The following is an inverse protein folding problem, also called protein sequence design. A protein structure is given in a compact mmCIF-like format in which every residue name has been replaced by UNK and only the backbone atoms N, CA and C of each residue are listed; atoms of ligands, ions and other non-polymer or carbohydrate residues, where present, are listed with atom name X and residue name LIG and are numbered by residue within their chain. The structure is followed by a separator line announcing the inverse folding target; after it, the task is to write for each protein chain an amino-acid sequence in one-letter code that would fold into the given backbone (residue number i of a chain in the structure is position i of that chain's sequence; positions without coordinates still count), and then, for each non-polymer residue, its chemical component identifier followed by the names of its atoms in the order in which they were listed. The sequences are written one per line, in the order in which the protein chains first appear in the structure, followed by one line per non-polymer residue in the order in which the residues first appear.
data_IF_375385645306
#
_entry.id   IF_375385645306
#
_cell.length_a   1.000
_cell.length_b   1.000
_cell.length_c   1.000
_cell.angle_alpha   90.00
_cell.angle_beta   90.00
_cell.angle_gamma   90.00
#
_symmetry.space_group_name_H-M   'P 1'
#
loop_
_entity.id
_entity.type
_entity.pdbx_description
1 polymer ?
#
# COMPACT_ATOMS: atom_id res chain seq x y z
N UNK A 1 34.02 39.64 -12.12
CA UNK A 1 33.44 38.76 -11.59
C UNK A 1 31.41 39.42 -12.28
N UNK A 2 31.17 38.58 -12.82
CA UNK A 2 29.88 38.68 -13.02
C UNK A 2 28.89 38.72 -12.11
N UNK A 3 28.25 40.29 -11.95
CA UNK A 3 27.22 40.25 -10.84
C UNK A 3 25.95 40.24 -11.17
N UNK A 4 25.21 39.65 -10.63
CA UNK A 4 23.67 39.39 -10.67
C UNK A 4 23.02 40.54 -9.94
N UNK A 5 22.22 41.22 -10.45
CA UNK A 5 21.24 42.69 -9.78
C UNK A 5 20.37 40.80 -9.35
N UNK A 6 19.25 41.26 -8.09
CA UNK A 6 18.19 40.48 -7.87
C UNK A 6 17.05 40.48 -9.09
N UNK A 7 17.21 41.22 -9.95
CA UNK A 7 16.23 40.94 -10.91
C UNK A 7 16.95 39.77 -11.92
N UNK A 8 18.19 40.01 -12.03
CA UNK A 8 18.94 39.08 -13.49
C UNK A 8 18.75 37.42 -13.01
N UNK A 9 19.58 37.46 -11.91
CA UNK A 9 19.21 36.22 -11.02
C UNK A 9 18.21 35.72 -10.54
N UNK A 10 16.48 36.46 -10.33
CA UNK A 10 15.99 35.91 -10.42
C UNK A 10 15.12 35.37 -12.02
N UNK A 11 14.93 36.15 -12.93
CA UNK A 11 15.05 35.42 -14.32
C UNK A 11 15.93 33.98 -14.43
N UNK A 12 16.80 34.12 -13.91
CA UNK A 12 17.86 32.69 -14.58
C UNK A 12 17.76 31.92 -13.84
N UNK A 13 17.10 32.21 -12.38
CA UNK A 13 16.65 30.95 -11.29
C UNK A 13 15.22 30.65 -11.57
N UNK A 14 14.36 31.31 -12.31
CA UNK A 14 13.05 31.25 -11.65
C UNK A 14 12.59 31.24 -10.84
N UNK A 15 13.24 32.14 -9.69
CA UNK A 15 12.81 32.18 -8.04
C UNK A 15 12.33 33.88 -8.31
N UNK A 16 11.36 34.13 -7.39
CA UNK A 16 10.49 35.47 -7.62
C UNK A 16 11.81 36.31 -6.44
N UNK A 17 11.35 37.51 -6.94
CA UNK A 17 12.59 38.38 -5.75
C UNK A 17 11.88 38.62 -4.60
N UNK A 18 10.75 38.36 -4.25
CA UNK A 18 10.34 37.86 -3.14
C UNK A 18 10.80 37.11 -2.36
N UNK A 19 11.04 35.80 -2.81
CA UNK A 19 11.71 34.60 -2.29
C UNK A 19 12.91 34.79 -2.27
N UNK A 20 13.89 35.71 -2.77
CA UNK A 20 15.13 35.67 -3.00
C UNK A 20 15.27 36.87 -1.83
N UNK A 21 14.60 37.32 -1.46
CA UNK A 21 14.44 38.74 -0.09
C UNK A 21 13.77 37.74 1.18
N UNK A 22 12.98 36.72 0.81
CA UNK A 22 12.61 35.93 2.16
C UNK A 22 13.52 35.25 2.53
N UNK A 23 14.57 34.39 1.02
CA UNK A 23 15.92 33.97 1.70
C UNK A 23 17.01 34.90 2.09
N UNK A 24 17.45 35.88 2.33
CA UNK A 24 18.02 36.68 2.81
C UNK A 24 17.52 37.32 4.19
N UNK A 25 16.40 37.47 4.52
CA UNK A 25 15.74 37.46 6.18
C UNK A 25 15.77 36.10 6.41
N UNK A 26 15.57 34.85 6.11
CA UNK A 26 16.00 33.62 7.08
C UNK A 26 17.24 33.10 7.10
N UNK A 27 17.67 33.99 6.52
CA UNK A 27 19.81 34.44 6.56
C UNK A 27 19.95 32.64 5.55
N UNK A 28 19.50 32.10 4.53
CA UNK A 28 19.72 30.72 4.41
C UNK A 28 20.18 31.29 2.42
N UNK A 29 20.22 32.27 2.15
CA UNK A 29 21.16 32.97 0.67
C UNK A 29 20.99 34.65 1.14
N UNK A 30 22.62 35.13 1.05
CA UNK A 30 23.00 36.52 1.52
C UNK A 30 23.47 36.77 0.16
N UNK A 31 23.28 38.33 -0.36
CA UNK A 31 24.17 38.78 -1.37
C UNK A 31 25.14 38.97 -1.03
N UNK A 32 26.26 38.67 -2.11
CA UNK A 32 27.77 38.97 -2.01
C UNK A 32 27.88 40.43 -2.14
N UNK A 33 27.36 41.01 -2.35
CA UNK A 33 27.35 42.48 -2.73
C UNK A 33 26.41 43.32 -2.40
N UNK A 34 26.40 44.33 -1.32
CA UNK A 34 25.47 45.57 -1.17
C UNK A 34 26.15 46.54 -1.49
N UNK A 35 25.42 47.53 -2.33
CA UNK A 35 26.06 48.61 -2.93
C UNK A 35 25.51 50.09 -1.76
N UNK A 36 25.83 50.75 -1.81
CA UNK A 36 25.97 52.15 -0.58
C UNK A 36 24.45 52.65 -1.23
N UNK A 37 24.27 52.57 -2.60
CA UNK A 37 22.36 52.95 -2.79
C UNK A 37 21.51 51.63 -2.40
N UNK A 38 21.92 50.81 -1.58
CA UNK A 38 21.34 49.65 -1.09
C UNK A 38 20.73 48.69 -2.25
N UNK A 39 20.81 48.91 -3.43
CA UNK A 39 21.14 47.81 -4.60
C UNK A 39 22.02 46.18 -3.95
N UNK A 40 21.52 45.10 -4.24
CA UNK A 40 21.93 43.71 -4.00
C UNK A 40 22.70 43.24 -5.14
N UNK A 41 23.83 42.62 -4.88
CA UNK A 41 24.53 42.16 -5.91
C UNK A 41 24.99 40.82 -5.79
N UNK A 42 24.43 40.07 -6.46
CA UNK A 42 25.03 38.04 -6.15
C UNK A 42 26.15 37.94 -7.03
N UNK A 43 26.92 36.98 -7.00
CA UNK A 43 27.97 36.14 -7.55
C UNK A 43 27.65 35.31 -8.45
N UNK A 44 28.14 34.22 -9.29
CA UNK A 44 28.06 33.30 -9.72
C UNK A 44 27.82 32.11 -8.32
N UNK A 45 28.71 31.92 -7.25
CA UNK A 45 28.44 30.86 -6.48
C UNK A 45 27.44 31.07 -5.58
N UNK A 46 26.65 32.31 -5.47
CA UNK A 46 25.60 32.62 -5.17
C UNK A 46 24.07 32.18 -5.63
N UNK A 47 24.81 32.10 -7.17
CA UNK A 47 23.47 31.60 -8.39
C UNK A 47 23.48 29.89 -7.83
N UNK A 48 24.69 29.59 -8.25
CA UNK A 48 24.81 27.83 -7.52
C UNK A 48 24.41 27.71 -6.63
N UNK A 49 24.61 28.42 -5.46
CA UNK A 49 23.87 28.28 -3.79
C UNK A 49 22.46 28.38 -4.04
N UNK A 50 21.72 28.81 -5.02
CA UNK A 50 20.45 29.38 -5.65
C UNK A 50 19.91 28.36 -5.76
N UNK A 51 20.66 27.73 -6.55
CA UNK A 51 19.91 26.29 -7.64
C UNK A 51 19.93 25.28 -6.82
N UNK A 52 21.10 25.20 -5.37
CA UNK A 52 21.07 23.94 -4.76
C UNK A 52 19.58 23.90 -3.81
N UNK A 53 19.60 25.37 -3.14
CA UNK A 53 18.75 25.78 -2.14
C UNK A 53 17.22 24.98 -3.17
N UNK A 54 16.98 25.24 -4.36
CA UNK A 54 15.85 25.11 -4.95
C UNK A 54 15.45 23.38 -5.44
N UNK A 55 16.53 23.31 -5.79
CA UNK A 55 16.91 21.43 -5.93
C UNK A 55 16.10 20.54 -4.73
N UNK A 56 16.83 21.13 -4.20
CA UNK A 56 16.33 20.82 -2.68
C UNK A 56 15.00 20.56 -2.13
N UNK A 57 14.76 21.99 -2.39
CA UNK A 57 13.15 22.46 -2.07
C UNK A 57 12.31 21.74 -3.07
N UNK A 58 12.69 20.89 -4.75
CA UNK A 58 11.36 20.77 -4.86
C UNK A 58 11.81 19.00 -4.23
N UNK A 59 12.74 18.39 -4.03
CA UNK A 59 12.54 16.90 -3.29
C UNK A 59 12.04 16.99 -2.04
N UNK A 60 11.27 17.84 -1.76
CA UNK A 60 10.73 17.88 0.10
C UNK A 60 11.64 18.54 0.82
N UNK A 61 12.58 18.78 1.23
CA UNK A 61 13.20 19.77 2.13
C UNK A 61 12.99 20.90 2.67
N UNK A 62 12.96 20.88 4.12
CA UNK A 62 12.12 22.17 4.19
C UNK A 62 13.86 23.45 4.38
N UNK A 63 13.25 24.68 4.42
CA UNK A 63 14.22 25.37 4.59
C UNK A 63 15.20 25.29 5.50
N UNK A 64 14.95 25.48 6.79
CA UNK A 64 15.67 24.78 7.56
C UNK A 64 16.71 23.87 7.76
N UNK A 65 16.32 22.90 7.02
CA UNK A 65 17.42 21.30 6.82
C UNK A 65 18.40 21.87 5.71
N UNK A 66 17.83 22.66 4.28
CA UNK A 66 18.93 23.36 3.59
C UNK A 66 20.00 24.18 4.53
N UNK A 67 19.11 25.07 4.84
CA UNK A 67 20.33 25.69 5.85
C UNK A 67 21.05 25.32 7.03
N UNK A 68 20.81 23.94 7.14
CA UNK A 68 21.72 23.74 8.40
C UNK A 68 22.80 23.26 7.74
N UNK A 69 22.69 22.17 6.55
CA UNK A 69 23.07 21.65 5.77
C UNK A 69 24.80 22.66 5.33
N UNK A 70 24.04 23.88 4.68
CA UNK A 70 24.42 25.28 3.87
C UNK A 70 25.52 25.77 4.79
N UNK A 71 24.99 26.16 6.27
CA UNK A 71 25.95 27.22 6.64
C UNK A 71 27.10 26.92 7.39
N UNK A 72 27.18 25.63 8.06
CA UNK A 72 28.49 25.17 8.49
C UNK A 72 29.92 24.85 7.53
N UNK A 73 30.66 25.83 7.91
CA UNK A 73 31.92 25.79 6.72
C UNK A 73 33.09 25.14 7.57
N UNK A 74 32.56 24.26 8.42
CA UNK A 74 34.24 23.33 8.65
C UNK A 74 33.24 21.64 9.30
N UNK A 75 33.79 21.10 8.37
CA UNK A 75 33.03 19.83 8.01
C UNK A 75 32.89 18.96 6.31
N UNK A 76 33.10 18.17 6.65
CA UNK A 76 32.65 17.83 5.30
C UNK A 76 31.45 17.50 4.70
N UNK A 77 31.07 19.03 3.77
CA UNK A 77 29.76 18.98 3.50
C UNK A 77 28.63 18.14 2.51
N UNK A 78 29.80 16.83 2.26
CA UNK A 78 29.45 15.36 1.79
C UNK A 78 28.42 14.25 2.22
N UNK A 79 28.94 14.05 3.47
CA UNK A 79 28.59 13.77 4.64
C UNK A 79 26.82 13.89 4.76
N UNK A 80 26.92 15.39 5.52
CA UNK A 80 25.95 16.04 5.72
C UNK A 80 24.61 15.70 4.92
N UNK A 81 24.68 16.30 3.19
CA UNK A 81 23.97 16.17 2.20
C UNK A 81 23.55 14.46 2.33
N UNK A 82 24.75 13.67 2.05
CA UNK A 82 24.53 11.64 2.24
C UNK A 82 23.31 11.72 3.46
N UNK A 83 23.67 12.23 4.39
CA UNK A 83 22.73 11.69 5.61
C UNK A 83 21.94 12.41 5.60
N UNK A 84 21.38 13.49 5.42
CA UNK A 84 20.23 14.54 5.16
C UNK A 84 19.22 13.57 3.99
N UNK A 85 19.85 13.32 2.44
CA UNK A 85 19.27 12.19 1.52
C UNK A 85 18.77 11.29 2.09
N UNK A 86 19.42 10.59 2.72
CA UNK A 86 19.01 9.36 3.66
C UNK A 86 18.15 9.38 4.46
N UNK A 87 17.84 10.63 5.50
CA UNK A 87 16.90 10.68 6.23
C UNK A 87 15.64 11.06 5.55
N UNK A 88 15.51 11.58 4.75
CA UNK A 88 14.29 12.15 3.69
C UNK A 88 14.02 10.97 2.83
N UNK A 89 14.70 10.06 2.62
CA UNK A 89 14.80 8.36 2.05
C UNK A 89 13.73 7.70 2.72
N UNK A 90 14.09 7.81 4.11
CA UNK A 90 13.35 7.10 5.26
C UNK A 90 11.97 7.69 5.86
N UNK A 91 11.77 8.68 5.26
CA UNK A 91 10.85 9.56 5.72
C UNK A 91 9.82 9.15 4.43
N UNK A 92 9.86 9.74 3.12
CA UNK A 92 9.20 9.08 1.96
C UNK A 92 8.79 7.76 2.47
N UNK A 93 10.13 6.66 2.27
CA UNK A 93 9.29 5.35 2.40
C UNK A 93 8.66 4.74 3.67
N UNK A 94 8.72 5.04 4.83
CA UNK A 94 8.30 5.42 5.90
C UNK A 94 6.45 5.69 5.69
N UNK A 95 6.25 6.89 4.75
CA UNK A 95 4.48 7.40 4.46
C UNK A 95 4.54 6.92 3.26
N UNK A 96 5.00 6.48 2.32
CA UNK A 96 4.98 5.01 1.05
C UNK A 96 4.12 4.47 1.99
N UNK A 97 4.60 3.71 3.01
CA UNK A 97 4.51 2.59 3.69
C UNK A 97 3.16 2.56 3.98
N UNK A 98 3.20 3.77 5.02
CA UNK A 98 1.77 4.38 5.69
C UNK A 98 0.32 3.97 5.09
N UNK A 99 0.65 4.96 3.54
CA UNK A 99 -0.69 5.16 2.36
C UNK A 99 -0.87 3.79 1.79
N UNK A 100 -0.13 2.96 2.29
CA UNK A 100 -0.65 1.72 1.16
C UNK A 100 -1.16 0.85 2.27
N UNK A 101 -0.51 0.73 3.98
CA UNK A 101 -1.18 -0.03 4.62
C UNK A 101 -2.95 1.14 4.80
N UNK A 102 -3.26 2.31 4.13
CA UNK A 102 -4.69 2.88 4.42
C UNK A 102 -5.48 2.29 3.22
N UNK A 103 -4.61 2.28 2.20
CA UNK A 103 -4.91 1.92 0.55
C UNK A 103 -5.61 0.44 1.13
N UNK A 104 -4.74 -0.55 1.75
CA UNK A 104 -5.28 -1.96 2.00
C UNK A 104 -6.75 -2.12 2.83
N UNK A 105 -6.50 -1.42 3.56
CA UNK A 105 -7.70 -1.19 4.93
C UNK A 105 -8.63 -0.64 3.81
N UNK A 106 -8.47 0.41 3.36
CA UNK A 106 -10.14 0.77 2.20
C UNK A 106 -10.23 -0.10 0.85
N UNK A 107 -9.69 -1.20 0.46
CA UNK A 107 -9.74 -2.05 -0.30
C UNK A 107 -10.83 -2.86 0.80
N UNK A 108 -10.13 -3.38 1.92
CA UNK A 108 -11.11 -4.38 2.75
C UNK A 108 -12.37 -3.61 3.35
N UNK A 109 -12.43 -2.42 3.52
CA UNK A 109 -13.60 -1.98 3.72
C UNK A 109 -14.62 -1.92 2.40
N UNK A 110 -14.16 -1.71 1.03
CA UNK A 110 -15.04 -1.51 0.05
C UNK A 110 -15.78 -3.10 -0.12
N UNK A 111 -14.44 -3.93 0.28
CA UNK A 111 -15.06 -5.54 -0.25
C UNK A 111 -15.87 -5.42 0.69
N UNK A 112 -15.87 -5.84 2.07
CA UNK A 112 -16.78 -6.14 2.90
C UNK A 112 -18.18 -5.88 2.52
N UNK A 113 -17.99 -4.26 2.75
CA UNK A 113 -19.90 -3.60 2.25
C UNK A 113 -20.04 -4.02 0.84
N UNK A 114 -19.56 -4.49 -0.33
CA UNK A 114 -19.52 -5.32 -1.44
C UNK A 114 -20.48 -6.58 -1.07
N UNK A 115 -19.82 -7.59 -0.42
CA UNK A 115 -20.25 -8.58 0.43
C UNK A 115 -21.56 -8.72 1.37
N UNK A 116 -21.40 -7.79 1.83
CA UNK A 116 -22.80 -8.31 3.58
C UNK A 116 -23.45 -6.78 2.99
N UNK A 117 -23.37 -5.84 2.27
CA UNK A 117 -23.97 -5.09 1.98
C UNK A 117 -24.35 -3.65 3.21
N UNK A 118 -23.39 -3.83 4.44
CA UNK A 118 -22.89 -3.12 5.66
C UNK A 118 -21.93 -3.38 6.29
N UNK A 119 -21.60 -1.84 6.58
CA UNK A 119 -19.65 -2.37 7.53
C UNK A 119 -20.20 -2.27 8.95
N UNK A 120 -20.05 -3.89 8.85
CA UNK A 120 -19.81 -4.76 10.55
C UNK A 120 -19.23 -4.31 11.42
N UNK A 121 -19.55 -4.41 12.52
CA UNK A 121 -18.47 -4.06 13.68
C UNK A 121 -16.94 -5.36 13.36
N UNK A 122 -17.31 -6.65 13.18
CA UNK A 122 -16.48 -7.68 12.67
C UNK A 122 -15.30 -7.26 11.34
N UNK A 123 -16.05 -6.49 10.66
CA UNK A 123 -15.51 -6.36 9.44
C UNK A 123 -14.33 -5.10 10.22
N UNK A 124 -14.51 -4.05 11.20
CA UNK A 124 -13.83 -3.57 11.79
C UNK A 124 -12.50 -4.02 12.89
N UNK A 125 -12.74 -5.28 12.79
CA UNK A 125 -11.91 -6.04 13.86
C UNK A 125 -10.90 -7.01 12.93
N UNK A 126 -11.53 -6.75 11.45
CA UNK A 126 -10.42 -7.21 10.98
C UNK A 126 -9.83 -6.62 10.30
N UNK A 127 -9.90 -4.88 10.00
CA UNK A 127 -9.04 -3.83 9.78
C UNK A 127 -8.31 -3.77 11.15
N UNK A 128 -8.26 -4.12 12.27
CA UNK A 128 -7.26 -4.15 13.52
C UNK A 128 -6.26 -5.22 12.92
N UNK A 129 -6.82 -6.22 12.59
CA UNK A 129 -6.09 -7.43 12.62
C UNK A 129 -4.99 -6.96 11.57
N UNK A 130 -5.33 -6.67 9.64
CA UNK A 130 -4.97 -6.38 8.91
C UNK A 130 -3.95 -5.40 9.15
N UNK A 131 -3.89 -4.63 9.54
CA UNK A 131 -2.71 -3.43 10.46
C UNK A 131 -1.54 -3.98 11.56
N UNK A 132 -2.32 -4.99 12.49
CA UNK A 132 -1.67 -5.31 13.40
C UNK A 132 -1.00 -6.97 13.15
N UNK A 133 -1.81 -7.68 12.33
CA UNK A 133 -1.34 -9.63 11.84
C UNK A 133 -0.75 -9.50 11.09
N UNK A 134 -0.06 -8.62 10.30
CA UNK A 134 1.57 -9.74 9.18
C UNK A 134 2.16 -10.82 9.96
N UNK A 135 2.43 -10.54 11.23
CA UNK A 135 3.13 -11.38 11.95
C UNK A 135 2.33 -12.26 12.12
N UNK A 136 1.16 -12.50 12.59
CA UNK A 136 0.01 -13.56 12.60
C UNK A 136 0.21 -14.62 11.28
N UNK A 137 0.22 -13.83 10.58
CA UNK A 137 -0.51 -14.48 9.30
C UNK A 137 1.23 -15.30 8.70
N UNK A 138 2.26 -14.33 8.84
CA UNK A 138 3.50 -15.24 8.65
C UNK A 138 3.84 -15.95 8.92
N UNK A 139 3.31 -16.02 10.73
CA UNK A 139 3.61 -17.31 11.68
C UNK A 139 2.74 -18.28 11.36
N UNK A 140 1.52 -18.00 10.92
CA UNK A 140 0.99 -19.29 10.56
C UNK A 140 1.34 -19.99 9.24
N UNK A 141 1.42 -19.30 8.24
CA UNK A 141 2.32 -20.02 6.95
C UNK A 141 3.05 -20.66 6.97
N UNK A 142 4.20 -19.88 8.05
CA UNK A 142 5.99 -20.64 8.11
C UNK A 142 5.63 -22.08 9.12
N UNK A 143 4.08 -22.18 9.86
CA UNK A 143 3.45 -23.33 10.93
C UNK A 143 3.18 -24.24 9.89
N UNK A 144 2.48 -23.87 8.88
CA UNK A 144 1.76 -24.88 8.80
C UNK A 144 1.94 -25.59 6.73
N UNK A 145 2.75 -24.17 6.56
CA UNK A 145 3.25 -24.72 4.53
C UNK A 145 4.31 -24.68 4.64
N UNK A 146 5.13 -25.42 3.38
CA UNK A 146 6.29 -25.28 2.98
C UNK A 146 6.42 -24.27 2.43
N UNK A 147 8.13 -24.08 1.96
CA UNK A 147 8.13 -22.23 1.49
C UNK A 147 7.65 -22.36 -0.04
N UNK A 148 7.60 -23.81 -0.56
CA UNK A 148 6.65 -23.75 -2.03
C UNK A 148 5.30 -23.33 -2.06
N UNK A 149 4.29 -23.49 -0.92
CA UNK A 149 3.32 -23.78 -0.92
C UNK A 149 3.12 -22.55 -0.16
N UNK A 150 3.84 -21.68 0.78
CA UNK A 150 4.22 -20.33 1.23
C UNK A 150 3.62 -19.32 -0.21
N UNK A 151 4.34 -19.35 -1.19
CA UNK A 151 4.51 -18.67 -2.96
C UNK A 151 3.10 -18.88 -2.97
N UNK A 152 2.66 -19.58 -2.90
CA UNK A 152 0.54 -20.34 -3.61
C UNK A 152 0.13 -19.44 -2.96
N UNK A 153 -0.12 -19.97 -1.53
CA UNK A 153 -0.83 -18.91 -0.19
C UNK A 153 -0.71 -17.24 -0.31
N UNK A 154 0.65 -16.72 -0.56
CA UNK A 154 1.10 -15.27 -0.35
C UNK A 154 0.65 -14.62 -1.95
N UNK A 155 -0.26 -15.49 -3.17
CA UNK A 155 -0.58 -14.61 -4.12
C UNK A 155 -1.95 -15.33 -4.25
N UNK A 156 -2.86 -15.85 -3.52
CA UNK A 156 -3.91 -16.25 -3.22
C UNK A 156 -4.77 -14.77 -2.98
N UNK A 157 -6.16 -14.17 -3.41
CA UNK A 157 -6.79 -13.10 -3.75
C UNK A 157 -7.12 -12.72 -2.34
N UNK A 158 -7.06 -11.56 -1.81
CA UNK A 158 -7.19 -11.05 -0.76
C UNK A 158 -8.20 -9.86 -0.64
N UNK A 159 -8.84 -9.65 0.23
CA UNK A 159 -9.47 -8.34 0.29
C UNK A 159 -8.86 -7.22 0.38
N UNK A 160 -8.06 -7.21 0.71
CA UNK A 160 -6.87 -6.14 1.04
C UNK A 160 -6.39 -5.70 -1.24
N UNK A 161 -6.79 -6.34 -2.06
CA UNK A 161 -6.35 -6.33 -2.63
C UNK A 161 -7.32 -5.75 -4.19
N UNK A 162 -6.92 -5.01 -4.93
CA UNK A 162 -8.16 -4.56 -6.32
C UNK A 162 -7.38 -5.05 -7.61
N UNK A 163 -7.70 -6.25 -7.80
CA UNK A 163 -7.33 -7.57 -8.78
C UNK A 163 -8.60 -7.78 -9.36
N UNK A 164 -8.39 -8.41 -10.47
CA UNK A 164 -9.11 -9.03 -10.95
C UNK A 164 -9.95 -10.59 -10.36
N UNK A 165 -9.04 -11.25 -10.05
CA UNK A 165 -9.36 -12.78 -8.89
C UNK A 165 -10.37 -12.04 -7.76
N UNK A 166 -9.68 -11.42 -7.01
CA UNK A 166 -10.15 -10.94 -5.95
C UNK A 166 -11.61 -10.72 -6.65
N UNK A 167 -11.82 -9.72 -7.12
CA UNK A 167 -13.32 -9.01 -7.53
C UNK A 167 -14.28 -10.53 -8.07
N UNK A 168 -13.86 -11.07 -8.95
CA UNK A 168 -14.65 -12.73 -9.36
C UNK A 168 -15.23 -13.68 -8.22
N UNK A 169 -13.70 -13.62 -6.64
CA UNK A 169 -14.17 -14.43 -5.90
C UNK A 169 -15.10 -13.54 -5.16
N UNK A 170 -14.92 -12.60 -5.03
CA UNK A 170 -15.93 -12.00 -4.10
C UNK A 170 -17.74 -11.80 -4.88
N UNK A 171 -17.62 -11.74 -6.11
CA UNK A 171 -19.11 -12.08 -6.92
C UNK A 171 -19.71 -13.77 -6.84
N UNK A 172 -18.58 -14.46 -6.56
CA UNK A 172 -18.97 -15.78 -6.07
C UNK A 172 -19.53 -15.98 -4.93
N UNK A 173 -19.05 -15.59 -3.77
CA UNK A 173 -18.96 -15.45 -2.91
C UNK A 173 -20.14 -14.95 -2.46
N UNK A 174 -20.69 -13.53 -2.93
CA UNK A 174 -21.71 -12.65 -2.58
C UNK A 174 -22.93 -13.57 -3.02
N UNK A 175 -22.80 -14.12 -4.86
CA UNK A 175 -23.57 -15.30 -5.08
C UNK A 175 -24.36 -16.22 -4.32
N UNK A 176 -23.40 -16.78 -3.25
CA UNK A 176 -23.46 -18.18 -2.58
C UNK A 176 -24.07 -17.50 -1.45
N UNK A 177 -23.93 -16.47 -0.84
CA UNK A 177 -24.38 -15.94 0.04
C UNK A 177 -25.84 -15.79 0.46
N UNK A 178 -26.32 -15.20 -1.02
CA UNK A 178 -27.37 -14.25 -1.54
C UNK A 178 -28.55 -15.95 -1.61
N UNK A 179 -27.64 -16.85 -1.97
CA UNK A 179 -28.76 -18.33 -2.02
C UNK A 179 -28.21 -19.63 -1.62
N UNK A 180 -28.07 -19.04 0.12
CA UNK A 180 -27.17 -20.41 1.19
C UNK A 180 -28.60 -20.91 1.43
N UNK A 181 -29.40 -20.37 1.44
CA UNK A 181 -30.76 -21.10 1.83
C UNK A 181 -31.13 -22.38 0.72
N UNK A 182 -30.79 -22.45 -0.27
CA UNK A 182 -31.19 -23.07 -1.90
C UNK A 182 -30.79 -24.68 -1.60
N UNK A 183 -31.67 -25.14 -1.94
CA UNK A 183 -31.07 -26.50 -2.44
C UNK A 183 -29.97 -27.12 -3.23
N UNK A 184 -28.99 -27.97 -2.58
CA UNK A 184 -27.46 -27.85 -2.99
C UNK A 184 -27.21 -28.36 -4.29
N UNK A 185 -28.39 -28.96 -4.97
CA UNK A 185 -28.38 -29.66 -6.05
C UNK A 185 -29.22 -29.22 -6.89
N UNK A 186 -29.80 -27.83 -6.94
CA UNK A 186 -30.62 -26.92 -7.91
C UNK A 186 -29.18 -26.21 -9.18
N UNK A 187 -30.10 -26.22 -9.88
CA UNK A 187 -28.57 -25.96 -10.99
C UNK A 187 -28.33 -24.64 -10.96
N UNK A 188 -28.61 -23.79 -10.30
CA UNK A 188 -28.50 -22.40 -10.17
C UNK A 188 -27.04 -22.53 -8.90
N UNK A 189 -27.42 -23.45 -8.37
CA UNK A 189 -26.23 -23.51 -7.11
C UNK A 189 -25.01 -24.57 -7.13
N UNK A 190 -25.76 -25.22 -8.58
CA UNK A 190 -24.84 -26.55 -9.49
C UNK A 190 -23.71 -25.89 -10.21
N UNK A 191 -24.22 -24.81 -10.98
CA UNK A 191 -23.15 -23.84 -11.51
C UNK A 191 -22.34 -22.41 -10.75
N UNK A 192 -22.61 -22.48 -9.35
CA UNK A 192 -22.05 -21.88 -8.42
C UNK A 192 -20.26 -23.11 -7.90
N UNK A 193 -20.85 -24.11 -8.02
CA UNK A 193 -20.05 -25.31 -7.41
C UNK A 193 -19.31 -25.27 -8.62
N UNK A 194 -19.12 -25.29 -9.76
CA UNK A 194 -18.69 -25.57 -11.22
C UNK A 194 -17.40 -24.27 -10.55
N UNK A 195 -18.01 -22.93 -10.63
CA UNK A 195 -16.79 -22.17 -10.60
C UNK A 195 -16.31 -22.03 -9.21
N UNK A 196 -16.63 -21.74 -8.17
CA UNK A 196 -15.53 -22.46 -6.80
C UNK A 196 -14.75 -23.50 -7.09
N UNK A 197 -15.08 -24.48 -7.60
CA UNK A 197 -13.77 -25.56 -7.68
C UNK A 197 -13.10 -25.13 -9.43
N UNK A 198 -13.63 -24.65 -10.05
CA UNK A 198 -12.62 -23.77 -11.49
C UNK A 198 -11.49 -22.77 -11.10
N UNK A 199 -11.65 -21.81 -10.10
CA UNK A 199 -11.50 -20.50 -9.13
C UNK A 199 -9.91 -21.29 -8.20
N UNK A 200 -11.03 -21.91 -7.65
CA UNK A 200 -9.87 -22.39 -6.55
C UNK A 200 -8.75 -23.61 -7.03
N UNK A 201 -8.85 -24.44 -8.54
CA UNK A 201 -7.87 -25.10 -9.48
C UNK A 201 -7.00 -24.25 -10.02
N UNK A 202 -7.58 -22.78 -10.26
CA UNK A 202 -7.15 -21.76 -11.13
C UNK A 202 -5.62 -21.10 -10.11
N UNK A 203 -5.99 -20.98 -9.03
CA UNK A 203 -5.49 -20.09 -8.29
C UNK A 203 -4.45 -21.06 -7.55
N UNK A 204 -4.84 -21.93 -6.55
CA UNK A 204 -4.07 -23.29 -6.43
C UNK A 204 -3.02 -23.97 -7.54
N UNK A 205 -2.89 -23.40 -8.59
CA UNK A 205 -1.94 -24.36 -9.58
C UNK A 205 -2.11 -25.49 -9.55
N UNK A 206 -3.84 -26.01 -10.00
CA UNK A 206 -3.72 -27.34 -9.71
C UNK A 206 -3.56 -28.53 -8.61
N UNK A 207 -3.08 -28.01 -7.44
CA UNK A 207 -3.25 -28.33 -6.29
C UNK A 207 -4.06 -28.78 -5.68
N UNK A 208 -4.58 -29.67 -5.66
CA UNK A 208 -5.61 -30.16 -4.78
C UNK A 208 -5.48 -30.77 -3.43
N UNK A 209 -4.02 -31.01 -3.23
CA UNK A 209 -3.65 -31.34 -1.98
C UNK A 209 -3.41 -30.08 -1.39
N UNK A 210 -3.08 -29.44 -1.79
CA UNK A 210 -2.88 -27.64 -1.29
C UNK A 210 -4.44 -27.11 -0.94
N UNK A 211 -4.87 -27.22 -1.71
CA UNK A 211 -6.42 -26.51 -1.77
C UNK A 211 -7.33 -27.42 -0.73
N UNK A 212 -7.60 -28.74 -0.43
CA UNK A 212 -7.70 -29.16 0.78
C UNK A 212 -7.31 -28.93 2.12
N UNK A 213 -6.13 -29.03 2.33
CA UNK A 213 -5.44 -28.27 3.74
C UNK A 213 -5.78 -27.11 3.73
N UNK A 214 -5.44 -26.35 2.72
CA UNK A 214 -5.84 -25.10 3.00
C UNK A 214 -6.82 -24.57 3.48
N UNK A 215 -8.31 -25.10 2.99
CA UNK A 215 -9.80 -25.18 3.44
C UNK A 215 -9.71 -25.32 4.69
N UNK A 216 -9.00 -26.47 4.91
CA UNK A 216 -9.05 -26.97 6.42
C UNK A 216 -8.60 -26.56 7.64
N UNK A 217 -7.53 -26.03 7.26
CA UNK A 217 -6.58 -24.99 8.45
C UNK A 217 -7.17 -23.23 8.50
N UNK A 218 -8.39 -23.14 7.59
CA UNK A 218 -8.82 -22.07 7.65
C UNK A 218 -10.18 -22.00 7.83
N UNK A 219 -11.15 -22.73 8.22
CA UNK A 219 -12.15 -23.53 8.46
C UNK A 219 -12.53 -22.99 9.96
N UNK A 220 -13.14 -21.84 10.59
CA UNK A 220 -13.40 -21.59 11.78
C UNK A 220 -14.13 -22.47 12.44
N UNK A 221 -14.01 -22.60 13.97
CA UNK A 221 -14.93 -23.10 14.91
C UNK A 221 -15.61 -22.64 15.26
N UNK A 222 -17.12 -22.98 16.27
CA UNK A 222 -18.09 -22.46 16.16
C UNK A 222 -18.20 -21.30 17.26
N UNK A 223 -18.36 -20.10 17.36
CA UNK A 223 -18.44 -19.20 18.04
C UNK A 223 -16.30 -18.71 17.75
N UNK A 224 -15.87 -18.82 16.45
CA UNK A 224 -14.49 -17.89 16.45
C UNK A 224 -14.81 -16.94 15.16
N UNK A 225 -14.30 -15.97 14.86
CA UNK A 225 -13.83 -15.24 14.00
C UNK A 225 -12.74 -15.72 12.67
N UNK A 226 -13.71 -15.92 11.74
CA UNK A 226 -13.22 -16.66 9.96
C UNK A 226 -11.90 -16.04 10.09
N UNK A 227 -11.02 -16.57 9.46
CA UNK A 227 -9.51 -16.45 8.89
C UNK A 227 -9.40 -16.07 7.90
N UNK A 228 -10.49 -16.05 6.85
CA UNK A 228 -10.72 -15.43 6.02
C UNK A 228 -12.45 -14.96 5.83
N UNK A 229 -12.36 -13.66 5.56
CA UNK A 229 -13.36 -12.72 5.60
C UNK A 229 -14.48 -13.01 4.41
N UNK A 230 -15.77 -13.63 4.45
CA UNK A 230 -16.66 -13.85 3.94
C UNK A 230 -17.00 -15.40 4.41
N UNK A 231 -15.66 -15.95 4.76
CA UNK A 231 -15.71 -17.71 4.68
C UNK A 231 -16.08 -18.14 6.38
N UNK A 232 -17.18 -17.65 6.51
CA UNK A 232 -17.82 -18.00 8.29
C UNK A 232 -18.10 -19.35 8.35
N UNK A 233 -18.41 -20.10 9.28
CA UNK A 233 -18.56 -21.70 9.03
C UNK A 233 -20.43 -22.00 8.85
N UNK A 234 -21.12 -21.52 8.59
CA UNK A 234 -22.05 -21.16 7.90
C UNK A 234 -21.61 -21.09 6.24
N UNK A 235 -20.68 -20.66 5.63
CA UNK A 235 -21.00 -19.95 4.15
C UNK A 235 -20.00 -21.50 3.94
N UNK A 236 -18.98 -21.52 4.99
CA UNK A 236 -18.25 -22.68 4.32
C UNK A 236 -18.41 -24.17 4.36
N UNK A 237 -19.48 -24.66 5.23
CA UNK A 237 -20.17 -25.95 5.12
C UNK A 237 -21.16 -25.81 4.09
N UNK A 238 -21.32 -24.83 4.19
CA UNK A 238 -22.57 -24.88 2.30
C UNK A 238 -21.71 -25.12 0.99
N UNK A 239 -20.29 -24.30 1.15
CA UNK A 239 -19.73 -24.59 0.19
C UNK A 239 -19.53 -25.97 -0.13
N UNK A 240 -18.75 -26.69 0.85
CA UNK A 240 -18.61 -28.20 1.00
C UNK A 240 -19.78 -29.10 0.57
N UNK A 241 -20.62 -28.52 1.11
CA UNK A 241 -22.18 -30.02 0.46
C UNK A 241 -22.31 -29.53 -1.17
N UNK A 242 -22.19 -27.90 -1.51
CA UNK A 242 -22.59 -27.89 -2.94
C UNK A 242 -21.39 -28.58 -3.87
N UNK A 243 -20.32 -28.32 -3.37
CA UNK A 243 -19.28 -29.16 -3.71
C UNK A 243 -19.36 -30.44 -4.01
N UNK A 244 -19.61 -31.18 -2.75
CA UNK A 244 -19.66 -32.33 -2.62
C UNK A 244 -21.00 -32.99 -3.87
N UNK A 245 -21.99 -32.38 -3.91
CA UNK A 245 -23.05 -32.59 -4.71
C UNK A 245 -22.52 -32.66 -6.58
N UNK A 246 -21.59 -31.28 -6.38
CA UNK A 246 -21.30 -31.55 -7.76
C UNK A 246 -20.40 -32.34 -8.30
N UNK A 247 -19.49 -32.92 -7.45
CA UNK A 247 -18.24 -33.57 -8.26
C UNK A 247 -19.24 -35.12 -8.00
N UNK A 248 -19.97 -35.50 -7.05
CA UNK A 248 -20.52 -36.78 -7.17
C UNK A 248 -21.76 -36.92 -8.56
N UNK A 249 -21.51 -35.94 -9.54
CA UNK A 249 -22.53 -36.00 -10.12
C UNK A 249 -21.74 -35.78 -11.86
N UNK A 250 -20.43 -35.42 -11.81
CA UNK A 250 -19.11 -35.66 -12.95
C UNK A 250 -18.94 -36.67 -12.51
N UNK A 251 -18.70 -37.84 -11.25
CA UNK A 251 -17.68 -38.78 -11.31
C UNK A 251 -19.15 -39.78 -11.59
N UNK A 252 -20.43 -40.11 -11.68
CA UNK A 252 -21.30 -40.65 -12.83
C UNK A 252 -21.55 -40.65 -13.63
N UNK A 253 -20.97 -39.42 -14.29
CA UNK A 253 -21.30 -39.38 -16.09
C UNK A 253 -20.36 -40.62 -16.83
#
# INVERSE_FOLDING_TARGET
MDKYSIGEISKETNVTTRTLRYYEEIGLLKPSYVAESGYRYYSKDDVITLQQITTFKKLGFKLSEIKKVLKEEKGNSEERWKSAIQNEIQTIQAEVKRLKDLEKLLYTAFHSIELTGELKTEDLMLFIKSVQGIEQRENFRQKYFTEEEQKVIEDLPTLEENDERTKEWLQVLREIRQRINEPVDSPEIQMLAERVVAFSMHVFHEDEQLINKYWDLIKPEEGEIARVYGLDLETMNYIEKMIDCYLKKEEGK
#
